data_IF_545739357516
#
_entry.id   IF_545739357516
#
_cell.length_a   1.000
_cell.length_b   1.000
_cell.length_c   1.000
_cell.angle_alpha   90.00
_cell.angle_beta   90.00
_cell.angle_gamma   90.00
#
_symmetry.space_group_name_H-M   'P 1'
#
loop_
_entity.id
_entity.type
_entity.pdbx_description
1 polymer ?
#
# COMPACT_ATOMS: atom_id res chain seq x y z
N UNK A 1 25.41 74.38 41.62
CA UNK A 1 24.72 73.29 42.18
C UNK A 1 23.49 72.28 41.07
N UNK A 2 24.72 71.21 41.11
CA UNK A 2 23.85 70.86 39.25
C UNK A 2 22.64 69.88 40.09
N UNK A 3 21.22 69.59 39.12
CA UNK A 3 20.52 69.22 38.53
C UNK A 3 20.79 67.92 38.60
N UNK A 4 20.43 66.72 38.99
CA UNK A 4 20.68 65.76 37.81
C UNK A 4 18.79 65.36 37.28
N UNK A 5 18.88 65.47 36.00
CA UNK A 5 17.98 65.06 35.00
C UNK A 5 17.72 63.46 35.11
N UNK A 6 16.34 62.62 35.98
CA UNK A 6 16.11 61.42 35.51
C UNK A 6 15.04 61.32 34.68
N UNK A 7 15.35 61.87 33.24
CA UNK A 7 14.51 61.13 32.11
C UNK A 7 14.88 59.34 32.14
N UNK A 8 13.55 58.60 31.85
CA UNK A 8 12.76 58.64 30.73
C UNK A 8 11.78 57.13 30.86
N UNK A 9 10.62 57.42 30.10
CA UNK A 9 9.53 56.70 30.34
C UNK A 9 10.20 55.40 29.07
N UNK A 10 10.29 53.91 30.22
CA UNK A 10 10.66 52.88 29.18
C UNK A 10 9.39 52.45 28.08
N UNK A 11 9.66 53.18 26.91
CA UNK A 11 9.33 52.46 25.77
C UNK A 11 9.20 50.84 25.79
N UNK A 12 7.72 50.53 25.86
CA UNK A 12 7.14 49.36 26.10
C UNK A 12 7.69 48.47 24.61
N UNK A 13 9.31 47.89 23.99
CA UNK A 13 9.23 47.34 22.69
C UNK A 13 7.99 46.23 22.29
N UNK A 14 7.30 46.68 21.68
CA UNK A 14 6.27 45.76 21.21
C UNK A 14 6.49 45.09 19.84
N UNK A 15 8.11 44.82 19.75
CA UNK A 15 8.25 43.76 18.82
C UNK A 15 9.08 42.92 20.08
N UNK A 16 9.15 42.81 21.01
CA UNK A 16 9.72 41.71 22.17
C UNK A 16 7.70 41.02 22.72
N UNK A 17 7.31 41.64 22.32
CA UNK A 17 5.75 41.50 23.01
C UNK A 17 4.85 40.22 21.94
N UNK A 18 5.41 40.40 19.94
CA UNK A 18 5.00 40.11 19.21
C UNK A 18 5.92 38.77 19.40
N UNK A 19 6.97 38.67 19.39
CA UNK A 19 7.93 37.73 19.55
C UNK A 19 7.84 36.35 20.47
N UNK A 20 7.31 37.35 21.40
CA UNK A 20 6.63 36.14 22.89
C UNK A 20 5.68 35.68 22.52
N UNK A 21 4.58 36.32 21.66
CA UNK A 21 3.31 35.96 21.38
C UNK A 21 3.55 34.82 19.84
N UNK A 22 4.43 35.11 18.96
CA UNK A 22 4.59 34.41 17.99
C UNK A 22 5.24 32.76 18.58
N UNK A 23 6.49 33.32 19.48
CA UNK A 23 7.47 32.09 20.18
C UNK A 23 6.22 31.47 21.35
N UNK A 24 4.92 31.47 21.82
CA UNK A 24 4.19 30.94 22.61
C UNK A 24 3.25 30.22 21.68
N UNK A 25 2.77 31.33 20.28
CA UNK A 25 1.91 30.40 19.27
C UNK A 25 2.61 29.04 18.72
N UNK A 26 3.91 29.26 18.60
CA UNK A 26 5.08 28.45 18.06
C UNK A 26 5.25 27.11 18.90
N UNK A 27 5.25 27.22 20.36
CA UNK A 27 5.42 26.36 21.39
C UNK A 27 3.88 25.43 21.38
N UNK A 28 2.97 26.22 20.96
CA UNK A 28 1.96 25.85 21.24
C UNK A 28 1.77 24.64 19.85
N UNK A 29 1.60 25.26 18.48
CA UNK A 29 1.96 24.41 17.58
C UNK A 29 3.00 23.06 17.47
N UNK A 30 3.44 23.13 17.91
CA UNK A 30 5.12 22.24 18.46
C UNK A 30 4.28 21.12 19.82
N UNK A 31 3.66 21.67 20.30
CA UNK A 31 2.77 20.89 21.82
C UNK A 31 1.34 20.10 20.82
N UNK A 32 1.02 20.93 19.76
CA UNK A 32 0.20 20.48 18.24
C UNK A 32 0.88 19.18 17.84
N UNK A 33 1.48 19.36 17.13
CA UNK A 33 2.63 18.60 16.61
C UNK A 33 3.47 17.20 17.07
N UNK A 34 3.32 17.71 18.71
CA UNK A 34 4.41 16.73 19.65
C UNK A 34 3.01 15.01 19.25
N UNK A 35 2.17 15.17 19.08
CA UNK A 35 1.30 14.29 19.13
C UNK A 35 0.67 13.50 17.47
N UNK A 36 1.71 14.04 16.37
CA UNK A 36 1.67 13.84 15.11
C UNK A 36 2.75 12.68 14.93
N UNK A 37 2.01 11.53 14.57
CA UNK A 37 2.71 10.31 14.11
C UNK A 37 4.24 11.17 12.96
N UNK A 38 5.02 10.79 12.64
CA UNK A 38 6.05 10.89 11.32
C UNK A 38 5.02 10.67 10.52
N UNK A 39 5.24 11.09 9.08
CA UNK A 39 4.93 11.07 7.79
C UNK A 39 5.11 9.58 7.35
N UNK A 40 4.18 9.19 7.11
CA UNK A 40 3.79 7.68 6.25
C UNK A 40 3.35 6.33 6.90
N UNK A 41 2.91 6.56 7.97
CA UNK A 41 2.18 5.12 8.81
C UNK A 41 0.86 5.14 9.01
N UNK A 42 0.29 3.96 8.44
CA UNK A 42 -1.65 3.40 9.13
C UNK A 42 -1.33 3.65 10.37
N UNK A 43 -2.24 4.22 11.36
CA UNK A 43 -2.31 3.76 12.24
C UNK A 43 -3.28 2.98 12.63
N UNK A 44 -3.06 1.72 13.58
CA UNK A 44 -3.98 0.71 13.68
C UNK A 44 -5.39 0.89 14.59
N UNK A 45 -4.75 2.18 15.91
CA UNK A 45 -5.77 2.88 16.20
C UNK A 45 -5.86 4.03 16.20
N UNK A 46 -7.11 4.70 16.01
CA UNK A 46 -7.44 6.40 16.13
C UNK A 46 -8.27 6.98 16.93
N UNK A 47 -8.75 7.76 17.11
CA UNK A 47 -9.76 9.14 18.14
C UNK A 47 -10.10 9.68 16.56
N UNK A 48 -11.54 9.48 16.49
CA UNK A 48 -12.19 10.20 15.34
C UNK A 48 -12.63 11.45 15.84
N UNK A 49 -12.29 12.14 14.59
CA UNK A 49 -13.44 13.78 15.19
C UNK A 49 -14.13 14.23 13.83
N UNK A 50 -14.78 15.20 14.00
CA UNK A 50 -15.39 15.37 12.49
C UNK A 50 -14.39 15.49 11.54
N UNK A 51 -12.98 15.72 11.50
CA UNK A 51 -12.07 16.78 10.49
C UNK A 51 -11.79 14.92 10.16
N UNK A 52 -11.38 14.15 10.72
CA UNK A 52 -10.61 13.12 9.83
C UNK A 52 -11.83 11.82 10.04
N UNK A 53 -12.67 11.84 10.13
CA UNK A 53 -14.06 10.93 10.10
C UNK A 53 -14.41 10.44 8.75
N UNK A 54 -14.46 11.51 7.66
CA UNK A 54 -14.72 10.72 6.22
C UNK A 54 -12.95 10.01 5.57
N UNK A 55 -12.36 10.52 5.89
CA UNK A 55 -10.99 10.00 5.72
C UNK A 55 -10.59 8.32 6.70
N UNK A 56 -10.32 8.68 7.77
CA UNK A 56 -10.05 7.86 8.66
C UNK A 56 -10.84 6.19 9.12
N UNK A 57 -12.24 7.00 8.48
CA UNK A 57 -13.56 5.81 8.88
C UNK A 57 -13.83 5.57 7.58
N UNK A 58 -14.40 6.58 6.64
CA UNK A 58 -15.23 6.15 5.67
C UNK A 58 -14.48 5.48 4.50
N UNK A 59 -13.87 6.24 4.09
CA UNK A 59 -12.90 5.85 2.77
C UNK A 59 -12.04 4.78 3.51
N UNK A 60 -11.31 4.73 4.64
CA UNK A 60 -10.47 3.72 5.26
C UNK A 60 -11.46 2.19 5.19
N UNK A 61 -12.71 2.05 5.48
CA UNK A 61 -13.44 1.12 5.23
C UNK A 61 -13.85 1.01 3.98
N UNK A 62 -13.37 1.09 2.90
CA UNK A 62 -13.09 0.25 1.18
C UNK A 62 -12.00 -0.28 1.20
N UNK A 63 -11.01 -0.34 2.01
CA UNK A 63 -9.70 -0.81 1.93
C UNK A 63 -9.56 -1.59 3.13
N UNK A 64 -9.69 -1.58 4.18
CA UNK A 64 -9.86 -2.65 5.27
C UNK A 64 -10.75 -2.17 6.48
N UNK A 65 -11.43 -3.50 7.19
CA UNK A 65 -13.04 -3.68 8.26
C UNK A 65 -12.03 -2.26 9.55
N UNK A 66 -13.23 -1.10 9.32
CA UNK A 66 -12.73 -0.19 9.97
C UNK A 66 -13.89 0.07 11.64
N UNK A 67 -13.51 -0.99 12.51
CA UNK A 67 -14.14 -1.16 13.87
C UNK A 67 -14.32 -0.27 14.71
N UNK A 68 -15.63 0.33 14.96
CA UNK A 68 -15.98 1.82 15.56
C UNK A 68 -16.52 1.39 16.40
N UNK A 69 -15.64 1.75 18.26
CA UNK A 69 -16.27 1.89 19.22
C UNK A 69 -17.42 3.54 19.43
N UNK A 70 -18.25 3.67 19.49
CA UNK A 70 -19.02 4.59 20.47
C UNK A 70 -19.05 4.61 22.02
N UNK A 71 -18.37 5.55 22.37
CA UNK A 71 -18.13 5.22 23.70
C UNK A 71 -18.27 6.40 24.51
N UNK A 72 -17.93 6.40 25.78
CA UNK A 72 -17.36 8.09 26.64
C UNK A 72 -16.79 7.20 28.01
N UNK A 73 -15.70 8.46 28.18
CA UNK A 73 -14.57 7.96 29.48
C UNK A 73 -15.48 7.95 30.59
N UNK A 74 -16.92 8.09 30.89
CA UNK A 74 -17.00 8.71 31.79
C UNK A 74 -17.82 6.64 32.17
N UNK A 75 -17.57 5.73 31.63
CA UNK A 75 -17.99 4.34 31.23
C UNK A 75 -17.00 3.58 31.43
N UNK A 76 -16.51 2.75 32.71
CA UNK A 76 -15.52 1.58 33.10
C UNK A 76 -15.62 0.76 31.45
N UNK A 77 -16.60 0.15 31.38
CA UNK A 77 -17.12 -0.92 30.02
C UNK A 77 -16.43 -0.09 28.75
N UNK A 78 -16.70 1.51 28.37
CA UNK A 78 -16.48 1.59 27.72
C UNK A 78 -14.28 1.97 27.51
N UNK A 79 -13.65 2.19 28.13
CA UNK A 79 -12.64 2.49 28.75
C UNK A 79 -11.84 1.02 28.60
N UNK A 80 -12.55 -0.04 29.40
CA UNK A 80 -12.11 -1.46 28.99
C UNK A 80 -12.22 -1.80 27.61
N UNK A 81 -13.04 -1.96 27.03
CA UNK A 81 -13.68 -1.87 25.07
C UNK A 81 -12.40 -0.83 24.21
N UNK A 82 -11.97 0.03 24.91
CA UNK A 82 -11.09 0.82 24.00
C UNK A 82 -9.54 0.35 24.32
N UNK A 83 -9.29 -0.33 25.11
CA UNK A 83 -8.49 -0.69 25.81
C UNK A 83 -7.70 -2.01 24.91
N UNK A 84 -9.16 -2.73 24.92
CA UNK A 84 -9.03 -3.80 24.61
C UNK A 84 -9.00 -3.74 22.92
N UNK A 85 -9.34 -3.08 22.26
CA UNK A 85 -9.77 -2.48 20.91
C UNK A 85 -8.21 -2.40 20.49
N UNK A 86 -7.33 -1.25 21.16
CA UNK A 86 -6.43 -0.71 21.13
C UNK A 86 -5.35 -1.64 20.99
N UNK A 87 -4.88 -2.92 22.09
CA UNK A 87 -4.14 -3.76 21.84
C UNK A 87 -4.00 -4.82 20.49
N UNK A 88 -5.85 -4.76 20.65
CA UNK A 88 -6.10 -6.12 19.28
C UNK A 88 -5.26 -5.49 17.81
N UNK A 89 -5.97 -3.81 17.94
CA UNK A 89 -5.40 -3.53 16.82
C UNK A 89 -4.39 -3.18 16.52
N UNK A 90 -3.66 -2.79 17.50
CA UNK A 90 -1.67 -3.01 17.71
C UNK A 90 -1.35 -4.21 16.94
N UNK A 91 -1.69 -5.42 17.43
CA UNK A 91 -1.23 -6.62 17.00
C UNK A 91 -1.90 -7.34 15.81
N UNK A 92 -3.06 -6.80 15.61
CA UNK A 92 -3.69 -7.11 14.68
C UNK A 92 -3.31 -6.67 12.88
N UNK A 93 -1.89 -6.33 12.55
CA UNK A 93 -0.90 -6.11 11.62
C UNK A 93 -1.62 -5.14 10.20
N UNK A 94 -2.51 -4.35 10.81
CA UNK A 94 -3.75 -3.54 10.28
C UNK A 94 -4.92 -4.68 9.06
N UNK A 95 -4.81 -5.66 9.73
CA UNK A 95 -5.69 -6.47 9.09
C UNK A 95 -7.19 -6.16 9.34
N UNK A 96 -7.53 -4.60 10.28
CA UNK A 96 -8.67 -4.06 10.83
C UNK A 96 -7.78 -2.87 11.20
N UNK A 97 -8.86 -1.72 11.00
CA UNK A 97 -8.28 -0.46 11.77
C UNK A 97 -9.39 -0.39 12.98
N UNK A 98 -9.49 -0.12 14.27
CA UNK A 98 -9.95 0.60 15.38
C UNK A 98 -9.75 1.87 15.30
N UNK A 99 -10.64 2.80 15.64
CA UNK A 99 -11.65 3.68 15.54
C UNK A 99 -12.99 3.96 16.72
N UNK A 100 -11.88 5.04 17.74
CA UNK A 100 -12.84 5.47 19.25
C UNK A 100 -13.64 6.52 18.43
N UNK A 101 -15.04 6.90 18.84
CA UNK A 101 -15.66 8.15 19.09
C UNK A 101 -16.18 8.59 20.63
N UNK A 102 -15.43 9.55 20.47
CA UNK A 102 -15.96 10.03 22.19
C UNK A 102 -17.70 10.65 21.99
N UNK A 103 -18.27 10.28 22.65
CA UNK A 103 -19.87 10.75 22.65
C UNK A 103 -19.77 11.96 23.23
N UNK A 104 -19.40 12.57 24.01
CA UNK A 104 -19.15 13.36 25.05
C UNK A 104 -18.64 14.83 24.45
N UNK A 105 -17.35 14.01 23.66
CA UNK A 105 -16.70 15.16 23.06
C UNK A 105 -17.37 15.63 21.50
N UNK A 106 -17.81 14.57 21.23
CA UNK A 106 -17.99 14.87 19.68
C UNK A 106 -19.86 14.08 19.70
N UNK A 107 -20.40 14.72 20.14
CA UNK A 107 -21.87 14.18 19.85
C UNK A 107 -22.80 14.22 18.65
N UNK A 108 -22.22 14.85 17.57
CA UNK A 108 -22.81 15.40 16.02
C UNK A 108 -21.60 13.99 15.52
N UNK A 109 -20.53 13.71 15.68
CA UNK A 109 -20.07 12.39 14.97
C UNK A 109 -20.81 11.01 15.79
N UNK A 110 -20.83 10.50 16.67
CA UNK A 110 -21.63 9.54 17.25
C UNK A 110 -23.22 9.57 16.95
N UNK A 111 -23.91 10.62 16.87
CA UNK A 111 -25.07 10.09 16.38
C UNK A 111 -25.08 10.09 14.64
N UNK A 112 -24.14 10.20 13.99
CA UNK A 112 -24.07 9.61 12.16
C UNK A 112 -23.83 8.28 12.62
N UNK A 113 -23.68 7.80 13.27
CA UNK A 113 -23.55 6.05 13.48
C UNK A 113 -25.07 5.56 14.26
N UNK A 114 -25.55 6.84 14.50
CA UNK A 114 -27.44 6.10 15.06
C UNK A 114 -27.28 5.17 16.06
N UNK A 115 -26.10 5.27 17.03
CA UNK A 115 -26.44 4.54 18.45
C UNK A 115 -27.20 4.92 19.21
N UNK A 116 -27.84 3.86 20.02
CA UNK A 116 -28.95 3.92 20.85
C UNK A 116 -28.69 3.66 22.31
N UNK A 117 -27.01 3.21 22.27
CA UNK A 117 -26.72 2.92 23.77
C UNK A 117 -24.78 3.44 23.87
N UNK A 118 -24.76 3.24 24.77
CA UNK A 118 -23.26 3.41 24.93
C UNK A 118 -22.83 2.51 26.32
N UNK A 119 -21.44 1.57 25.89
CA UNK A 119 -20.89 1.80 24.77
C UNK A 119 -21.07 0.82 23.28
N UNK A 120 -21.07 1.08 21.86
CA UNK A 120 -21.62 0.39 20.65
C UNK A 120 -20.76 0.12 20.04
N UNK A 121 -19.78 -0.61 19.87
CA UNK A 121 -18.76 -0.91 18.45
C UNK A 121 -19.64 -1.59 17.70
N UNK A 122 -19.12 -0.97 16.22
CA UNK A 122 -19.89 -1.29 14.84
C UNK A 122 -18.45 -1.33 14.05
N UNK A 123 -19.37 -2.38 13.02
CA UNK A 123 -18.07 -2.30 12.15
C UNK A 123 -18.50 -2.11 10.69
N UNK A 124 -17.37 -1.39 9.84
CA UNK A 124 -17.77 -0.95 8.69
C UNK A 124 -16.84 -1.55 7.68
N UNK A 125 -17.37 -1.74 6.55
CA UNK A 125 -16.84 -2.08 5.60
C UNK A 125 -17.54 -1.86 4.16
N UNK A 126 -16.58 -1.26 3.04
CA UNK A 126 -17.12 -0.70 1.86
C UNK A 126 -18.32 0.22 2.24
N UNK A 127 -17.99 1.17 3.07
CA UNK A 127 -18.69 2.30 3.77
C UNK A 127 -19.67 1.93 4.08
N UNK A 128 -20.53 0.76 4.15
CA UNK A 128 -21.32 0.86 5.23
C UNK A 128 -21.31 -0.40 6.55
N UNK A 129 -22.40 0.26 6.99
CA UNK A 129 -22.14 -0.61 8.66
C UNK A 129 -22.70 -2.34 8.05
N UNK A 130 -22.03 -3.24 8.69
CA UNK A 130 -21.75 -4.91 8.49
C UNK A 130 -22.57 -5.85 9.74
N UNK A 131 -21.93 -5.19 10.83
CA UNK A 131 -22.65 -5.81 12.23
C UNK A 131 -22.28 -4.84 13.29
N UNK A 132 -23.11 -5.23 14.25
CA UNK A 132 -22.70 -4.33 15.76
C UNK A 132 -22.73 -4.95 16.98
N UNK A 133 -22.02 -4.31 18.18
CA UNK A 133 -22.95 -5.25 19.41
C UNK A 133 -22.86 -3.74 20.63
N UNK A 134 -23.50 -4.25 20.99
CA UNK A 134 -23.49 -3.19 22.32
C UNK A 134 -23.34 -3.42 23.74
N UNK A 135 -22.77 -3.03 24.63
CA UNK A 135 -21.90 -3.07 26.52
C UNK A 135 -21.53 -3.64 26.35
N UNK A 136 -20.26 -3.92 27.50
CA UNK A 136 -18.89 -4.43 27.89
C UNK A 136 -18.61 -5.60 27.25
N UNK A 137 -17.81 -6.36 26.62
CA UNK A 137 -17.79 -7.39 26.02
C UNK A 137 -16.22 -7.97 26.64
N UNK A 138 -16.30 -9.20 27.35
CA UNK A 138 -14.77 -9.85 27.64
C UNK A 138 -14.21 -9.76 26.49
N UNK A 139 -12.70 -9.51 26.65
CA UNK A 139 -11.69 -9.50 25.39
C UNK A 139 -11.32 -10.37 24.38
N UNK A 140 -12.04 -11.78 24.59
CA UNK A 140 -12.01 -13.00 23.83
C UNK A 140 -12.87 -13.09 23.25
N UNK A 141 -14.21 -12.55 23.66
CA UNK A 141 -15.21 -12.35 22.79
C UNK A 141 -15.05 -11.42 21.34
N UNK A 142 -14.76 -10.33 21.92
CA UNK A 142 -14.04 -9.20 21.26
C UNK A 142 -13.16 -9.47 20.00
N UNK A 143 -12.71 -10.47 20.53
CA UNK A 143 -10.89 -11.10 19.56
C UNK A 143 -12.15 -11.89 18.39
N UNK A 144 -12.88 -13.08 19.08
CA UNK A 144 -13.90 -13.90 18.22
C UNK A 144 -14.39 -13.09 17.23
N UNK A 145 -15.37 -12.37 17.42
CA UNK A 145 -16.05 -11.56 16.30
C UNK A 145 -14.90 -10.74 15.53
N UNK A 146 -14.03 -10.34 16.17
CA UNK A 146 -12.98 -9.48 15.03
C UNK A 146 -12.46 -10.26 13.83
N UNK A 147 -12.09 -11.16 14.66
CA UNK A 147 -11.09 -12.26 13.45
C UNK A 147 -12.41 -13.40 12.77
N UNK A 148 -13.44 -13.37 12.91
CA UNK A 148 -14.62 -13.51 11.78
C UNK A 148 -15.18 -12.77 10.84
N UNK A 149 -15.04 -11.39 11.20
CA UNK A 149 -15.38 -9.78 10.45
C UNK A 149 -14.03 -10.08 9.69
N UNK A 150 -12.63 -10.36 9.72
CA UNK A 150 -11.66 -9.73 8.92
C UNK A 150 -11.72 -11.13 8.19
N UNK A 151 -11.75 -12.43 8.52
CA UNK A 151 -11.64 -13.57 7.97
C UNK A 151 -13.22 -13.17 5.94
N UNK A 152 -14.10 -12.96 7.27
CA UNK A 152 -15.42 -12.81 5.84
C UNK A 152 -15.40 -11.29 4.82
N UNK A 153 -14.74 -10.43 5.52
CA UNK A 153 -14.32 -9.30 4.84
C UNK A 153 -12.97 -9.02 4.40
N UNK A 154 -11.69 -9.59 4.68
CA UNK A 154 -10.75 -8.59 4.59
C UNK A 154 -10.08 -9.50 2.87
N UNK A 155 -11.05 -10.76 2.35
CA UNK A 155 -10.51 -11.34 0.91
C UNK A 155 -11.08 -10.20 -0.18
N UNK A 156 -11.85 -9.46 0.17
CA UNK A 156 -12.93 -9.05 -0.61
C UNK A 156 -12.84 -6.74 -0.62
N UNK A 157 -12.07 -6.74 0.37
CA UNK A 157 -10.96 -5.50 0.23
C UNK A 157 -9.91 -5.06 -0.39
N UNK A 158 -9.93 -4.10 -0.61
CA UNK A 158 -8.31 -3.83 -1.39
C UNK A 158 -7.13 -3.92 -0.69
N UNK A 159 -7.52 -4.34 0.79
CA UNK A 159 -6.29 -3.96 1.57
C UNK A 159 -5.96 -2.71 1.86
N UNK A 160 -5.31 -2.38 2.92
CA UNK A 160 -4.41 -1.44 3.31
C UNK A 160 -2.90 -2.23 3.19
N UNK A 161 -2.09 -1.66 2.34
CA UNK A 161 -0.50 -1.62 2.40
C UNK A 161 0.11 -1.46 3.61
N UNK A 162 -0.69 -2.56 4.95
CA UNK A 162 0.15 -2.37 6.30
C UNK A 162 1.70 -3.27 5.67
N UNK A 163 2.63 -2.37 5.94
CA UNK A 163 3.85 -2.81 6.05
C UNK A 163 3.51 -4.35 6.73
N UNK A 164 4.51 -5.14 6.08
CA UNK A 164 3.80 -6.63 6.00
C UNK A 164 3.46 -7.06 7.19
N UNK A 165 2.82 -7.64 7.92
CA UNK A 165 2.70 -8.48 9.32
C UNK A 165 1.64 -9.48 8.99
N UNK A 166 2.07 -10.39 8.24
CA UNK A 166 2.64 -12.17 7.98
C UNK A 166 3.97 -11.61 7.32
N UNK A 167 5.27 -11.65 8.63
CA UNK A 167 6.41 -12.08 8.09
C UNK A 167 6.13 -13.42 7.31
N UNK A 168 6.30 -13.92 6.50
CA UNK A 168 6.72 -14.71 6.04
C UNK A 168 8.12 -15.13 6.57
N UNK A 169 8.69 -15.34 7.82
CA UNK A 169 9.67 -15.24 8.47
C UNK A 169 10.67 -14.03 7.71
N UNK A 170 11.02 -13.06 8.17
CA UNK A 170 12.02 -12.60 7.54
C UNK A 170 13.16 -13.49 8.10
N UNK A 171 13.41 -14.29 6.51
CA UNK A 171 14.59 -14.63 6.11
C UNK A 171 15.62 -13.45 6.21
N UNK A 172 17.07 -13.27 6.83
CA UNK A 172 17.88 -11.88 7.08
C UNK A 172 17.33 -11.55 5.22
N UNK A 173 16.81 -10.27 5.31
CA UNK A 173 16.77 -9.68 3.83
C UNK A 173 18.45 -9.88 3.45
N UNK A 174 18.57 -10.45 2.07
CA UNK A 174 19.81 -11.04 1.68
C UNK A 174 20.58 -9.52 1.13
N UNK A 175 21.95 -9.40 2.02
CA UNK A 175 22.39 -8.25 1.87
C UNK A 175 22.76 -8.02 0.37
N UNK A 176 22.70 -8.90 -0.49
CA UNK A 176 22.87 -8.99 -1.84
C UNK A 176 21.70 -8.38 -2.13
N UNK A 177 20.42 -7.79 -1.65
CA UNK A 177 18.99 -7.40 -2.46
C UNK A 177 19.45 -5.85 -2.42
N UNK A 178 20.51 -4.85 -1.74
CA UNK A 178 20.79 -3.53 -1.53
C UNK A 178 21.59 -3.25 -2.86
N UNK A 179 22.44 -4.05 -3.30
CA UNK A 179 23.43 -4.42 -4.28
C UNK A 179 22.58 -4.50 -5.57
N UNK A 180 21.95 -5.52 -5.42
CA UNK A 180 20.69 -4.98 -6.72
C UNK A 180 19.84 -3.95 -7.26
N UNK A 181 19.17 -3.53 -5.95
CA UNK A 181 18.65 -2.26 -5.96
C UNK A 181 19.34 -1.09 -6.65
N UNK A 182 20.22 -1.13 -5.89
CA UNK A 182 21.45 0.18 -6.48
C UNK A 182 21.77 -0.15 -7.56
N UNK A 183 22.22 -1.34 -8.49
CA UNK A 183 22.69 -1.08 -9.82
C UNK A 183 21.11 -0.88 -10.72
N UNK A 184 20.17 -1.55 -10.42
CA UNK A 184 18.62 -1.14 -10.93
C UNK A 184 18.91 0.22 -11.15
N UNK A 185 19.40 0.87 -10.18
CA UNK A 185 18.70 2.64 -9.76
C UNK A 185 20.04 3.08 -10.26
N UNK A 186 21.28 2.33 -10.75
CA UNK A 186 22.35 2.64 -12.05
C UNK A 186 22.23 2.51 -13.18
N UNK A 187 21.28 1.84 -13.55
CA UNK A 187 20.88 1.28 -14.64
C UNK A 187 21.90 0.23 -15.21
N UNK A 188 22.60 -0.47 -14.23
CA UNK A 188 23.28 -1.53 -14.65
C UNK A 188 22.95 -3.19 -14.22
N UNK A 189 21.85 -3.26 -14.91
CA UNK A 189 20.60 -4.26 -15.28
C UNK A 189 21.84 -6.02 -15.15
N UNK A 190 22.81 -5.53 -15.94
CA UNK A 190 24.03 -7.00 -15.65
C UNK A 190 23.83 -7.04 -14.29
N UNK A 191 24.47 -6.41 -13.51
CA UNK A 191 24.76 -6.38 -12.07
C UNK A 191 23.22 -6.95 -11.28
N UNK A 192 22.65 -5.95 -11.75
CA UNK A 192 21.50 -6.65 -11.11
C UNK A 192 20.72 -8.35 -11.38
N UNK A 193 20.52 -8.26 -11.99
CA UNK A 193 20.05 -9.60 -13.21
C UNK A 193 21.09 -10.66 -12.50
N UNK A 194 22.66 -10.81 -12.55
CA UNK A 194 23.79 -11.44 -11.86
C UNK A 194 23.83 -11.70 -10.25
N UNK A 195 23.30 -11.33 -9.65
CA UNK A 195 22.78 -10.82 -8.35
C UNK A 195 21.15 -11.63 -7.98
N UNK A 196 20.27 -11.27 -8.85
CA UNK A 196 19.05 -12.21 -8.54
C UNK A 196 19.45 -13.52 -8.84
N UNK A 197 20.21 -14.15 -9.96
CA UNK A 197 20.66 -15.49 -10.21
C UNK A 197 21.42 -15.94 -9.12
N UNK A 198 22.46 -15.32 -8.50
CA UNK A 198 23.27 -15.73 -7.76
C UNK A 198 22.42 -16.05 -6.00
N UNK A 199 20.95 -15.51 -6.04
CA UNK A 199 20.12 -15.57 -4.65
C UNK A 199 18.89 -16.74 -5.29
N UNK A 200 18.83 -17.12 -6.61
CA UNK A 200 17.88 -18.05 -7.06
C UNK A 200 19.04 -19.61 -7.11
N UNK A 201 19.99 -19.56 -7.04
CA UNK A 201 20.92 -20.55 -6.80
C UNK A 201 21.11 -21.41 -5.63
N UNK A 202 20.58 -20.22 -4.51
CA UNK A 202 20.32 -20.78 -3.16
C UNK A 202 19.27 -21.04 -2.69
N UNK A 203 17.88 -20.20 -3.10
CA UNK A 203 16.59 -20.15 -3.50
C UNK A 203 15.88 -20.32 -4.68
N UNK A 204 15.64 -21.49 -5.17
CA UNK A 204 14.95 -21.52 -6.62
C UNK A 204 13.55 -21.34 -7.07
N UNK A 205 13.16 -21.66 -5.41
CA UNK A 205 11.53 -21.27 -5.50
C UNK A 205 11.05 -20.18 -4.96
N UNK A 206 11.99 -18.92 -5.02
CA UNK A 206 11.52 -17.57 -4.69
C UNK A 206 10.68 -16.92 -5.76
N UNK A 207 9.44 -17.13 -5.73
CA UNK A 207 9.12 -16.20 -6.61
C UNK A 207 9.10 -14.77 -7.06
N UNK A 208 9.36 -13.95 -5.58
CA UNK A 208 10.02 -12.54 -6.02
C UNK A 208 10.85 -12.61 -6.50
N UNK A 209 12.10 -12.78 -6.28
CA UNK A 209 13.12 -12.40 -7.20
C UNK A 209 13.46 -13.03 -8.01
N UNK A 210 12.66 -14.05 -8.35
CA UNK A 210 12.40 -14.77 -9.78
C UNK A 210 11.79 -13.77 -10.76
N UNK A 211 11.05 -13.15 -9.96
CA UNK A 211 10.01 -11.67 -11.10
C UNK A 211 11.00 -10.96 -10.83
N UNK A 212 11.49 -10.38 -9.94
CA UNK A 212 12.36 -8.80 -10.17
C UNK A 212 13.93 -9.43 -10.90
N UNK A 213 14.17 -10.59 -11.42
CA UNK A 213 14.81 -10.52 -12.43
C UNK A 213 14.47 -10.58 -13.82
N UNK A 214 13.15 -11.06 -13.92
CA UNK A 214 13.01 -11.31 -14.90
C UNK A 214 12.39 -9.76 -15.51
N UNK A 215 12.00 -8.97 -14.28
CA UNK A 215 11.88 -7.45 -14.64
C UNK A 215 12.75 -6.60 -15.13
N UNK A 216 13.74 -7.07 -14.70
CA UNK A 216 15.62 -6.37 -14.52
C UNK A 216 15.71 -6.73 -16.48
N UNK A 217 15.54 -7.95 -16.59
CA UNK A 217 15.54 -8.90 -17.99
C UNK A 217 14.97 -7.79 -18.99
N UNK A 218 14.03 -7.48 -18.36
CA UNK A 218 13.24 -6.58 -19.57
C UNK A 218 13.81 -4.94 -19.53
N UNK A 219 13.91 -4.44 -18.53
CA UNK A 219 13.81 -3.27 -18.52
C UNK A 219 15.70 -3.15 -19.08
N UNK A 220 16.61 -4.03 -18.88
CA UNK A 220 17.85 -4.18 -19.48
C UNK A 220 17.32 -4.55 -21.30
N UNK A 221 16.44 -4.94 -22.04
CA UNK A 221 16.04 -5.06 -23.21
C UNK A 221 15.27 -3.76 -23.90
N UNK A 222 15.12 -3.28 -23.04
CA UNK A 222 14.65 -1.64 -22.93
C UNK A 222 14.57 -0.70 -23.28
N UNK A 223 16.48 -0.57 -22.82
CA UNK A 223 17.53 0.32 -22.28
C UNK A 223 17.40 1.59 -23.59
N UNK A 224 17.11 2.61 -23.36
CA UNK A 224 16.84 3.55 -24.53
C UNK A 224 18.54 3.75 -25.13
N UNK A 225 18.94 3.83 -24.39
CA UNK A 225 20.59 3.76 -24.52
C UNK A 225 20.87 2.65 -26.43
N UNK A 226 19.89 1.42 -26.41
CA UNK A 226 20.56 0.55 -27.49
C UNK A 226 19.29 0.62 -28.14
N UNK A 227 18.08 1.72 -28.11
CA UNK A 227 17.13 1.48 -29.34
C UNK A 227 16.91 3.26 -29.83
N UNK A 228 17.11 2.84 -31.26
CA UNK A 228 17.03 4.28 -32.03
C UNK A 228 15.56 4.37 -32.37
N UNK A 229 14.74 3.74 -32.79
CA UNK A 229 13.36 3.03 -33.68
C UNK A 229 12.30 2.52 -33.08
N UNK A 230 11.13 2.94 -33.39
CA UNK A 230 9.78 2.68 -32.14
C UNK A 230 9.71 1.14 -32.67
N UNK A 231 9.67 0.43 -32.12
CA UNK A 231 9.98 -1.59 -31.98
C UNK A 231 8.51 -1.61 -32.05
N UNK A 232 7.19 -1.08 -31.95
CA UNK A 232 6.08 -1.68 -32.62
C UNK A 232 5.95 -1.44 -34.17
N UNK A 233 6.21 0.04 -34.79
CA UNK A 233 6.35 -0.03 -35.99
C UNK A 233 7.54 -0.63 -37.16
N UNK A 234 8.32 -1.08 -36.14
CA UNK A 234 9.21 -1.58 -37.28
C UNK A 234 8.82 -3.35 -37.05
N UNK A 235 8.28 -3.51 -35.98
CA UNK A 235 7.51 -5.25 -35.73
C UNK A 235 5.94 -5.36 -37.07
N UNK A 236 5.70 -4.52 -37.27
CA UNK A 236 4.17 -3.96 -37.42
C UNK A 236 4.82 -4.19 -39.16
N UNK A 237 6.07 -4.10 -39.39
CA UNK A 237 6.89 -3.43 -40.63
C UNK A 237 6.96 -5.10 -41.11
N UNK A 238 7.23 -5.77 -40.24
CA UNK A 238 8.12 -6.95 -40.39
C UNK A 238 7.04 -8.19 -39.72
N UNK A 239 5.92 -8.83 -39.75
CA UNK A 239 4.93 -9.33 -38.61
C UNK A 239 5.72 -11.10 -38.62
N UNK A 240 6.69 -11.62 -39.43
CA UNK A 240 7.35 -12.64 -39.42
C UNK A 240 8.29 -13.07 -38.62
N UNK A 241 8.60 -11.49 -38.46
CA UNK A 241 10.04 -11.76 -37.99
C UNK A 241 10.33 -11.79 -36.10
N UNK A 242 10.83 -12.74 -35.48
CA UNK A 242 10.68 -12.94 -33.93
C UNK A 242 10.70 -12.07 -32.68
N UNK A 243 12.05 -11.82 -33.77
CA UNK A 243 12.97 -10.84 -32.94
C UNK A 243 12.39 -9.68 -32.54
N UNK A 244 11.83 -8.60 -33.96
CA UNK A 244 11.22 -7.29 -33.75
C UNK A 244 9.53 -8.15 -33.09
N UNK A 245 9.06 -8.82 -33.04
CA UNK A 245 7.87 -8.96 -32.15
C UNK A 245 8.34 -9.24 -30.72
N UNK A 246 9.15 -9.85 -30.45
CA UNK A 246 9.68 -9.14 -29.16
C UNK A 246 9.75 -7.73 -28.31
N UNK A 247 10.73 -7.37 -29.09
CA UNK A 247 10.68 -5.52 -28.84
C UNK A 247 9.51 -4.83 -28.53
N UNK A 248 8.51 -4.99 -29.65
CA UNK A 248 7.26 -4.50 -29.57
C UNK A 248 6.54 -5.45 -28.32
N UNK A 249 6.29 -6.59 -28.07
CA UNK A 249 5.58 -6.98 -26.85
C UNK A 249 6.60 -6.34 -25.46
N UNK A 250 7.57 -6.24 -25.50
CA UNK A 250 8.16 -5.90 -24.46
C UNK A 250 7.63 -4.24 -24.03
N UNK A 251 8.05 -3.55 -25.26
CA UNK A 251 7.73 -1.92 -24.81
C UNK A 251 6.35 -1.91 -24.82
N UNK A 252 4.79 -2.49 -25.61
CA UNK A 252 4.09 -2.36 -25.23
C UNK A 252 3.78 -3.10 -23.37
N UNK A 253 4.63 -4.05 -23.24
CA UNK A 253 4.61 -3.60 -21.20
C UNK A 253 4.84 -3.11 -20.43
N UNK A 254 6.01 -2.11 -21.03
CA UNK A 254 6.07 -0.97 -20.35
C UNK A 254 5.29 0.13 -20.51
N UNK A 255 4.41 0.47 -21.89
CA UNK A 255 3.63 0.98 -22.01
C UNK A 255 2.45 0.90 -21.31
N UNK A 256 2.11 0.17 -20.91
CA UNK A 256 1.01 -0.45 -19.44
C UNK A 256 0.03 -0.96 -20.70
N UNK A 257 0.54 -1.64 -21.69
CA UNK A 257 -0.49 -2.29 -22.61
C UNK A 257 -0.16 -4.11 -22.71
N UNK A 258 -0.30 -4.62 -21.66
CA UNK A 258 0.44 -5.80 -21.67
C UNK A 258 -0.91 -6.63 -22.27
N UNK A 259 -2.38 -6.56 -22.43
CA UNK A 259 -3.00 -7.28 -23.10
C UNK A 259 -2.50 -7.27 -25.04
N UNK A 260 -2.25 -6.15 -25.15
CA UNK A 260 -1.01 -6.43 -26.73
C UNK A 260 -0.22 -7.22 -27.06
N UNK A 261 1.02 -6.92 -25.87
CA UNK A 261 1.77 -8.02 -26.22
C UNK A 261 1.48 -9.31 -26.11
N UNK A 262 0.42 -9.70 -24.95
CA UNK A 262 0.26 -11.20 -25.17
C UNK A 262 -0.50 -11.21 -26.06
N UNK A 263 -1.61 -10.59 -26.95
CA UNK A 263 -2.30 -11.08 -28.54
C UNK A 263 -1.10 -11.15 -29.72
N UNK A 264 -0.37 -10.47 -29.55
CA UNK A 264 0.79 -10.16 -30.27
C UNK A 264 1.67 -11.70 -30.63
N UNK A 265 2.43 -11.96 -29.33
CA UNK A 265 3.15 -12.91 -29.06
C UNK A 265 1.98 -14.47 -29.42
N UNK A 266 0.65 -14.02 -28.99
CA UNK A 266 -0.63 -15.50 -29.09
C UNK A 266 -0.21 -15.75 -30.52
N UNK A 267 -0.43 -14.07 -31.43
CA UNK A 267 -1.01 -14.54 -32.71
C UNK A 267 0.51 -14.89 -33.52
N UNK A 268 1.75 -14.03 -33.09
CA UNK A 268 2.79 -15.10 -33.79
C UNK A 268 2.74 -16.23 -33.50
N UNK A 269 3.03 -17.04 -32.24
CA UNK A 269 2.68 -18.40 -32.23
C UNK A 269 1.81 -19.16 -33.11
N UNK A 270 0.72 -18.78 -33.55
CA UNK A 270 -0.41 -19.52 -33.93
C UNK A 270 0.62 -19.60 -35.46
N UNK A 271 1.40 -18.73 -36.07
CA UNK A 271 2.04 -19.04 -37.59
C UNK A 271 3.14 -19.12 -37.39
N UNK A 272 4.04 -19.13 -36.21
CA UNK A 272 5.27 -19.96 -36.43
C UNK A 272 5.70 -21.25 -36.21
N UNK A 273 6.45 -21.95 -36.63
CA UNK A 273 6.57 -23.50 -36.32
C UNK A 273 7.77 -23.91 -35.47
N UNK A 274 7.88 -25.21 -35.17
CA UNK A 274 9.82 -25.48 -34.52
C UNK A 274 10.10 -24.77 -33.71
N UNK A 275 11.18 -24.01 -33.84
CA UNK A 275 12.28 -23.54 -32.66
C UNK A 275 11.69 -22.05 -32.34
N UNK A 276 11.20 -21.41 -33.47
CA UNK A 276 10.70 -20.06 -33.00
C UNK A 276 9.30 -20.16 -32.46
N UNK A 277 8.24 -20.96 -32.68
CA UNK A 277 7.61 -21.26 -31.63
C UNK A 277 7.90 -21.65 -30.39
N UNK A 278 8.64 -22.77 -29.89
CA UNK A 278 9.02 -22.41 -28.74
C UNK A 278 9.78 -21.18 -28.24
N UNK A 279 10.56 -20.61 -28.85
CA UNK A 279 10.44 -18.82 -28.09
C UNK A 279 9.65 -18.45 -28.16
N UNK A 280 8.81 -18.32 -28.95
CA UNK A 280 7.56 -17.51 -28.87
C UNK A 280 6.76 -18.17 -27.19
N UNK A 281 6.05 -18.93 -27.19
CA UNK A 281 6.26 -19.82 -25.82
C UNK A 281 6.83 -19.25 -24.83
N UNK A 282 8.26 -19.61 -25.19
CA UNK A 282 9.06 -19.44 -23.42
C UNK A 282 8.87 -17.82 -22.99
N UNK A 283 9.17 -17.11 -24.15
CA UNK A 283 8.85 -15.27 -23.90
C UNK A 283 7.17 -15.26 -23.43
N UNK A 284 6.28 -15.69 -23.72
CA UNK A 284 5.21 -15.46 -23.04
C UNK A 284 4.54 -15.81 -21.63
N UNK A 285 5.93 -17.22 -21.34
CA UNK A 285 5.83 -17.35 -19.57
C UNK A 285 6.53 -16.24 -19.38
N UNK A 286 7.94 -16.30 -19.55
CA UNK A 286 8.40 -14.94 -19.36
C UNK A 286 7.43 -13.72 -19.08
N UNK A 287 6.87 -13.16 -20.04
CA UNK A 287 5.96 -11.94 -19.54
C UNK A 287 4.81 -12.00 -18.77
N UNK A 288 4.44 -13.03 -18.72
CA UNK A 288 3.55 -13.72 -17.85
C UNK A 288 4.01 -13.68 -16.22
N UNK A 289 4.97 -14.07 -15.80
CA UNK A 289 6.02 -14.17 -14.87
C UNK A 289 6.25 -12.50 -13.97
N UNK A 290 5.90 -11.46 -14.27
CA UNK A 290 6.10 -10.57 -14.76
C UNK A 290 5.00 -9.61 -13.65
N UNK A 291 3.49 -10.74 -13.82
CA UNK A 291 2.26 -10.16 -13.10
C UNK A 291 1.79 -11.52 -12.31
N UNK A 292 1.28 -10.84 -11.18
CA UNK A 292 0.24 -12.19 -10.50
C UNK A 292 0.10 -12.67 -11.23
N UNK A 293 -0.38 -14.39 -10.50
CA UNK A 293 -1.01 -15.54 -11.75
C UNK A 293 -2.40 -15.72 -11.24
N UNK A 294 -2.99 -14.64 -10.76
CA UNK A 294 -4.58 -14.00 -11.10
C UNK A 294 -4.47 -13.48 -12.00
N UNK A 295 -4.02 -12.72 -12.37
CA UNK A 295 -4.42 -11.45 -13.45
C UNK A 295 -5.32 -12.05 -14.13
N UNK A 296 -6.39 -11.21 -14.31
CA UNK A 296 -7.26 -11.55 -15.41
C UNK A 296 -7.17 -11.51 -16.32
N UNK A 297 -6.00 -10.60 -16.97
CA UNK A 297 -5.08 -10.19 -18.47
C UNK A 297 -4.11 -12.15 -18.83
N UNK A 298 -3.31 -12.27 -17.68
CA UNK A 298 -2.96 -12.89 -17.76
C UNK A 298 -3.92 -14.75 -17.60
N UNK A 299 -4.66 -14.52 -16.88
CA UNK A 299 -5.24 -15.81 -16.90
C UNK A 299 -6.19 -15.98 -18.60
N UNK A 300 -6.51 -15.25 -18.68
CA UNK A 300 -7.50 -14.83 -20.27
C UNK A 300 -6.06 -15.02 -21.52
N UNK A 301 -5.10 -14.47 -21.30
CA UNK A 301 -4.06 -14.90 -21.80
C UNK A 301 -3.39 -16.51 -22.24
N UNK A 302 -3.61 -17.18 -20.84
CA UNK A 302 -2.87 -18.53 -20.94
C UNK A 302 -4.01 -19.22 -21.32
N UNK A 303 -4.94 -18.45 -21.22
CA UNK A 303 -6.32 -19.57 -21.60
C UNK A 303 -6.32 -19.52 -23.59
N UNK A 304 -6.26 -18.72 -24.02
CA UNK A 304 -5.68 -18.12 -25.50
C UNK A 304 -4.59 -19.05 -26.05
N UNK A 305 -3.80 -19.07 -25.42
CA UNK A 305 -1.91 -19.22 -25.50
C UNK A 305 -2.07 -20.75 -25.14
N UNK A 306 -2.90 -21.98 -24.71
CA UNK A 306 -3.50 -23.23 -24.44
C UNK A 306 -4.14 -23.52 -25.93
N UNK A 307 -4.94 -22.56 -26.08
CA UNK A 307 -6.21 -22.83 -27.45
C UNK A 307 -5.02 -23.01 -28.74
N UNK A 308 -4.16 -21.97 -28.59
CA UNK A 308 -3.44 -22.25 -29.93
C UNK A 308 -2.29 -23.28 -30.10
N UNK A 309 -2.03 -23.87 -29.01
CA UNK A 309 -1.24 -24.83 -29.10
C UNK A 309 -1.76 -26.50 -29.33
N UNK A 310 -3.08 -26.32 -29.43
CA UNK A 310 -3.82 -27.72 -29.34
C UNK A 310 -4.62 -27.28 -30.98
#
# INVERSE_FOLDING_TARGET
MTTPNRFVSGALDLGEVKARAEARQQAARTQQNGQQPAAGGVQPFLTVTPANFEEEVVRRSLQVPVVVLVGTPRSPDSEQLKADLQALASGGGLSFIAAYVDADATPEVAQAFGVTGLPTVIALAAGHPLTNFEGGQPRDAVKQWIDALVQQVGPQLQGLDAQPTAAPQEEPEDPRLDAATSALNTGDFDAAIAIYEDILTGDPKNAEIAQARDTARLLKRLNPAERTDDPVATADADPADVDKQFDAADAEIVAGAPEKAFDRLIALMTTQAGEDRTRVRDRLVELFALFDAADPRVVTARTKMASALF
#
